data_IF_339008308584
#
_entry.id   IF_339008308584
#
_cell.length_a   1.000
_cell.length_b   1.000
_cell.length_c   1.000
_cell.angle_alpha   90.00
_cell.angle_beta   90.00
_cell.angle_gamma   90.00
#
_symmetry.space_group_name_H-M   'P 1'
#
loop_
_entity.id
_entity.type
_entity.pdbx_description
1 polymer ?
#
# COMPACT_ATOMS: atom_id res chain seq x y z
N UNK A 1 -0.60 -4.89 16.80
CA UNK A 1 -0.32 -3.38 16.15
C UNK A 1 -0.86 -3.55 15.04
N UNK A 2 -1.63 -3.04 14.20
CA UNK A 2 -2.21 -2.77 12.97
C UNK A 2 -0.54 -1.68 12.29
N UNK A 3 -0.42 -1.95 11.19
CA UNK A 3 1.01 -1.42 10.50
C UNK A 3 0.76 -1.43 9.02
N UNK A 4 0.74 -0.47 8.84
CA UNK A 4 1.08 0.46 7.14
C UNK A 4 1.78 -0.24 5.90
N UNK A 5 1.77 -0.52 4.66
CA UNK A 5 2.93 -0.83 3.52
C UNK A 5 1.82 0.47 2.66
N UNK A 6 2.67 1.83 2.65
CA UNK A 6 2.26 2.64 1.44
C UNK A 6 3.11 2.44 0.54
N UNK A 7 2.64 2.31 -0.98
CA UNK A 7 3.22 2.13 -2.17
C UNK A 7 3.19 3.29 -3.09
N UNK A 8 4.02 3.95 -3.38
CA UNK A 8 4.33 4.82 -4.30
C UNK A 8 4.16 4.31 -5.88
N UNK A 9 3.18 4.09 -6.89
CA UNK A 9 3.64 4.17 -8.45
C UNK A 9 3.75 5.19 -8.91
N UNK A 10 4.98 5.63 -9.08
CA UNK A 10 5.35 7.09 -10.14
C UNK A 10 5.48 6.94 -11.34
N UNK A 11 5.24 8.04 -12.16
CA UNK A 11 5.53 7.93 -13.77
C UNK A 11 7.09 8.18 -13.84
N UNK A 12 7.93 7.61 -14.67
CA UNK A 12 9.41 7.94 -14.85
C UNK A 12 9.78 9.20 -14.69
N UNK A 13 9.17 10.28 -14.69
CA UNK A 13 9.64 11.40 -14.43
C UNK A 13 9.22 11.80 -13.48
N UNK A 14 8.91 11.65 -11.91
CA UNK A 14 7.69 11.99 -10.74
C UNK A 14 8.62 11.29 -10.01
N UNK A 15 9.05 12.43 -8.89
CA UNK A 15 9.82 12.26 -7.69
C UNK A 15 8.27 11.90 -6.64
N UNK A 16 8.37 11.79 -5.70
CA UNK A 16 7.75 11.32 -4.55
C UNK A 16 7.73 12.60 -3.39
N UNK A 17 8.02 13.69 -4.09
CA UNK A 17 8.07 15.30 -3.06
C UNK A 17 6.74 15.24 -2.75
N UNK A 18 6.39 14.74 -1.22
CA UNK A 18 5.06 15.03 -0.83
C UNK A 18 3.53 14.73 -1.22
N UNK A 19 3.83 12.98 -0.67
CA UNK A 19 2.68 12.59 -0.92
C UNK A 19 1.57 13.37 -0.15
N UNK A 20 0.64 13.47 -0.58
CA UNK A 20 -0.60 14.37 0.28
C UNK A 20 -1.41 13.11 1.06
N UNK A 21 -1.69 11.89 0.53
CA UNK A 21 -2.36 11.03 1.38
C UNK A 21 -1.35 9.84 2.46
N UNK A 22 0.11 9.93 2.16
CA UNK A 22 1.00 9.53 2.77
C UNK A 22 0.93 10.57 4.17
N UNK A 23 0.56 12.02 3.80
CA UNK A 23 1.16 12.83 5.06
C UNK A 23 -0.40 12.76 6.00
N UNK A 24 -1.55 12.56 5.23
CA UNK A 24 -2.62 12.43 5.60
C UNK A 24 -2.92 11.62 6.75
N UNK A 25 -2.13 10.37 6.28
CA UNK A 25 -2.39 9.18 6.56
C UNK A 25 -1.51 8.98 8.04
N UNK A 26 -0.20 9.72 7.84
CA UNK A 26 0.92 9.85 9.31
C UNK A 26 -0.04 10.65 10.75
N UNK A 27 -0.86 12.07 10.19
CA UNK A 27 -2.00 12.66 10.89
C UNK A 27 -2.85 11.82 11.42
N UNK A 28 -3.41 11.41 10.70
CA UNK A 28 -4.98 10.79 11.20
C UNK A 28 -4.68 9.61 12.22
N UNK A 29 -3.56 8.87 11.86
CA UNK A 29 -2.98 7.54 12.60
C UNK A 29 -1.79 7.54 12.85
N UNK A 30 -1.46 8.38 14.06
CA UNK A 30 -0.25 8.16 14.58
C UNK A 30 0.41 7.32 15.21
N UNK A 31 -0.27 6.27 15.73
CA UNK A 31 -0.43 5.34 16.25
C UNK A 31 0.58 3.77 15.55
N UNK A 32 -0.03 4.17 14.19
CA UNK A 32 0.21 2.85 12.99
C UNK A 32 1.46 2.80 12.81
N UNK A 33 2.33 1.40 12.58
CA UNK A 33 3.26 1.21 11.91
C UNK A 33 2.63 1.63 10.70
N UNK A 34 3.93 2.54 9.83
CA UNK A 34 3.92 3.16 8.39
C UNK A 34 5.12 2.93 8.09
N UNK A 35 5.33 1.81 6.96
CA UNK A 35 6.50 1.68 5.97
C UNK A 35 6.32 2.48 4.59
N UNK A 36 7.08 3.17 3.99
CA UNK A 36 6.68 3.49 2.60
C UNK A 36 7.97 3.17 2.03
N UNK A 37 7.53 3.11 0.66
CA UNK A 37 8.09 3.00 -0.14
C UNK A 37 7.92 3.53 -2.07
N UNK A 38 8.49 3.02 -3.13
CA UNK A 38 8.26 3.80 -4.37
C UNK A 38 8.57 2.97 -5.07
N UNK A 39 8.07 3.35 -6.49
CA UNK A 39 8.88 2.29 -7.55
C UNK A 39 10.15 2.25 -8.17
N UNK A 40 10.69 3.64 -8.18
CA UNK A 40 11.97 3.66 -7.97
C UNK A 40 13.32 3.11 -6.53
N UNK A 41 12.48 2.99 -5.34
CA UNK A 41 13.80 2.66 -4.42
C UNK A 41 13.90 1.53 -4.22
N UNK A 42 15.70 1.45 -4.02
CA UNK A 42 16.49 0.26 -4.03
C UNK A 42 15.92 -0.84 -3.62
N UNK A 43 16.73 -1.96 -3.65
CA UNK A 43 16.38 -3.26 -3.36
C UNK A 43 16.25 -3.82 -1.96
N UNK A 44 17.15 -2.84 -1.00
CA UNK A 44 17.36 -2.93 0.17
C UNK A 44 16.06 -2.59 0.85
N UNK A 45 15.38 -1.65 0.64
CA UNK A 45 14.13 -0.89 0.55
C UNK A 45 12.88 -1.66 0.73
N UNK A 46 13.06 -2.79 -0.35
CA UNK A 46 11.97 -3.46 -0.73
C UNK A 46 12.11 -4.39 0.27
N UNK A 47 13.21 -4.90 0.56
CA UNK A 47 13.47 -6.08 1.58
C UNK A 47 13.47 -5.53 3.06
N UNK A 48 13.41 -4.54 3.36
CA UNK A 48 12.98 -3.77 4.61
C UNK A 48 11.41 -4.12 4.85
N UNK A 49 10.94 -3.50 3.69
CA UNK A 49 9.30 -3.68 3.02
C UNK A 49 8.87 -5.05 3.20
N UNK A 50 9.46 -6.10 3.32
CA UNK A 50 9.71 -7.92 3.37
C UNK A 50 9.12 -7.98 4.99
N UNK A 51 10.05 -7.53 5.38
CA UNK A 51 10.59 -8.16 6.48
C UNK A 51 9.61 -7.45 7.91
N UNK A 52 9.62 -6.20 7.44
CA UNK A 52 7.95 -5.22 7.85
C UNK A 52 6.58 -5.99 7.80
N UNK A 53 6.41 -6.61 6.50
CA UNK A 53 5.45 -7.25 6.30
C UNK A 53 5.31 -8.75 7.16
N UNK A 54 6.47 -9.32 7.03
CA UNK A 54 6.25 -10.63 7.84
C UNK A 54 6.18 -11.01 9.47
N UNK A 55 6.60 -9.63 10.11
CA UNK A 55 5.86 -9.55 11.15
C UNK A 55 4.77 -9.09 11.86
N UNK A 56 4.16 -8.29 10.97
CA UNK A 56 2.42 -7.48 10.88
C UNK A 56 1.69 -9.48 10.63
N UNK A 57 0.93 -9.03 11.46
CA UNK A 57 -0.67 -10.27 11.50
C UNK A 57 -1.58 -9.72 10.42
N UNK A 58 -2.37 -8.51 10.20
CA UNK A 58 -3.46 -8.17 9.38
C UNK A 58 -2.67 -6.91 8.75
N UNK A 59 -1.64 -7.14 7.75
CA UNK A 59 -0.59 -5.62 7.35
C UNK A 59 -2.33 -4.78 5.98
N UNK A 60 -2.43 -3.85 6.23
CA UNK A 60 -2.69 -2.86 5.45
C UNK A 60 -2.41 -2.44 4.57
N UNK A 61 -2.25 -2.78 3.09
CA UNK A 61 -1.15 -2.29 1.95
C UNK A 61 -1.82 -1.37 1.30
N UNK A 62 -1.75 -0.41 1.50
CA UNK A 62 -2.42 1.04 0.42
C UNK A 62 -1.24 1.40 -0.76
N UNK A 63 -2.29 1.66 -2.34
CA UNK A 63 -1.06 1.90 -3.26
C UNK A 63 -1.75 3.43 -3.92
N UNK A 64 -1.11 4.30 -3.60
CA UNK A 64 -1.17 5.54 -4.74
C UNK A 64 -0.46 5.19 -6.09
N UNK A 65 -1.42 5.01 -7.18
CA UNK A 65 -1.06 5.17 -8.68
C UNK A 65 -1.28 6.06 -9.06
N UNK A 66 -0.11 6.55 -10.10
CA UNK A 66 -0.46 7.27 -11.18
C UNK A 66 -0.69 6.40 -12.08
N UNK A 67 -1.82 6.64 -13.20
CA UNK A 67 -1.87 5.67 -14.07
C UNK A 67 -0.50 4.97 -15.46
N UNK A 68 0.15 5.76 -14.95
CA UNK A 68 1.52 5.05 -16.46
C UNK A 68 2.54 4.96 -15.35
N UNK A 69 2.80 4.29 -14.14
CA UNK A 69 3.59 4.07 -13.49
C UNK A 69 4.19 2.58 -13.46
N UNK A 70 5.15 1.96 -13.70
CA UNK A 70 5.25 0.71 -13.79
C UNK A 70 5.58 -0.05 -12.27
N UNK A 71 4.64 -1.44 -12.27
CA UNK A 71 4.94 -2.11 -11.09
C UNK A 71 6.24 -2.88 -10.68
N UNK A 72 7.70 -2.26 -10.47
CA UNK A 72 8.96 -3.62 -10.38
C UNK A 72 8.91 -4.16 -9.39
N UNK A 73 7.88 -4.28 -8.32
CA UNK A 73 8.15 -4.47 -6.63
C UNK A 73 7.58 -6.31 -6.86
N UNK A 74 7.88 -7.04 -8.01
CA UNK A 74 7.89 -8.42 -7.67
C UNK A 74 8.22 -9.45 -7.11
N UNK A 75 9.29 -9.36 -6.28
CA UNK A 75 10.14 -9.82 -4.91
C UNK A 75 9.02 -9.42 -3.48
N UNK A 76 8.16 -8.11 -3.38
CA UNK A 76 7.31 -8.12 -2.42
C UNK A 76 6.12 -8.50 -2.67
N UNK A 77 5.52 -8.53 -3.66
CA UNK A 77 4.00 -9.08 -4.17
C UNK A 77 4.45 -10.83 -4.06
N UNK A 78 5.22 -11.22 -3.91
CA UNK A 78 5.84 -12.85 -4.14
C UNK A 78 5.97 -13.19 -2.34
N UNK A 79 5.92 -12.12 -1.50
CA UNK A 79 5.91 -12.37 0.07
C UNK A 79 4.57 -11.94 0.35
N UNK A 80 3.98 -10.94 -0.18
CA UNK A 80 2.72 -10.65 0.06
C UNK A 80 1.74 -11.84 -0.39
N UNK A 81 1.78 -12.38 -1.23
CA UNK A 81 0.93 -13.44 -1.55
C UNK A 81 0.76 -14.35 -0.75
N UNK A 82 1.85 -15.23 0.19
CA UNK A 82 1.67 -16.01 1.51
C UNK A 82 0.54 -15.15 2.33
N UNK A 83 0.37 -14.50 2.21
CA UNK A 83 -0.51 -13.62 3.49
C UNK A 83 -1.77 -12.96 3.25
N UNK A 84 -2.10 -13.86 1.43
CA UNK A 84 -2.84 -12.90 0.67
C UNK A 84 -4.86 -12.59 1.57
N UNK A 85 -4.67 -13.74 2.75
CA UNK A 85 -6.15 -14.25 3.54
C UNK A 85 -6.40 -12.89 4.17
N UNK A 86 -4.87 -12.56 4.74
CA UNK A 86 -4.68 -11.48 6.06
C UNK A 86 -4.57 -10.26 5.34
N UNK A 87 -4.33 -9.73 4.23
CA UNK A 87 -3.95 -8.84 3.79
C UNK A 87 -4.99 -7.72 3.71
N UNK A 88 -5.39 -7.08 3.92
CA UNK A 88 -6.34 -5.67 3.25
C UNK A 88 -5.23 -5.06 2.35
N UNK A 89 -5.74 -4.47 0.47
CA UNK A 89 -5.35 -3.84 -0.32
C UNK A 89 -6.34 -2.88 -0.76
N UNK A 90 -5.80 -1.84 -0.85
CA UNK A 90 -6.89 -0.22 -1.15
C UNK A 90 -5.42 0.70 -2.37
N UNK A 91 -6.25 0.81 -3.32
CA UNK A 91 -5.54 1.32 -4.62
C UNK A 91 -6.67 2.14 -4.83
N UNK A 92 -5.52 3.58 -4.68
CA UNK A 92 -6.23 4.74 -4.95
C UNK A 92 -5.61 4.69 -6.65
N UNK A 93 -6.52 5.40 -7.56
CA UNK A 93 -6.56 5.04 -9.02
C UNK A 93 -6.70 3.94 -10.01
N UNK A 94 -6.32 3.99 -11.06
CA UNK A 94 -6.44 2.46 -11.56
C UNK A 94 -5.27 2.13 -12.08
N UNK A 95 -4.27 1.28 -12.28
CA UNK A 95 -3.57 1.21 -13.09
C UNK A 95 -3.28 -0.35 -13.84
N UNK A 96 -3.01 -0.49 -15.15
CA UNK A 96 -3.72 -1.81 -15.86
C UNK A 96 -2.12 -2.61 -15.24
N UNK A 97 -1.07 -1.80 -15.01
CA UNK A 97 0.05 -2.53 -14.79
C UNK A 97 0.09 -3.57 -13.08
N UNK A 98 -0.91 -2.83 -12.25
CA UNK A 98 -0.98 -3.22 -10.99
C UNK A 98 -2.19 -4.67 -10.90
N UNK A 99 -3.08 -4.50 -12.18
CA UNK A 99 -3.86 -5.48 -11.42
C UNK A 99 -3.72 -6.87 -12.14
N UNK A 100 -2.63 -7.23 -12.23
CA UNK A 100 -2.09 -9.01 -12.29
C UNK A 100 -1.61 -8.96 -10.95
N UNK A 101 -1.13 -8.19 -10.54
CA UNK A 101 -0.09 -8.77 -9.04
C UNK A 101 -1.32 -8.94 -7.91
N UNK A 102 -2.40 -7.75 -7.93
CA UNK A 102 -3.30 -7.76 -7.14
C UNK A 102 -4.58 -8.91 -7.21
N UNK A 103 -4.67 -9.07 -8.11
CA UNK A 103 -5.87 -10.25 -8.44
C UNK A 103 -5.81 -11.17 -7.64
N UNK A 104 -4.82 -11.90 -6.95
CA UNK A 104 -5.01 -13.28 -6.49
C UNK A 104 -5.71 -12.90 -4.94
N UNK A 105 -5.37 -11.27 -4.71
CA UNK A 105 -5.75 -10.94 -3.02
C UNK A 105 -7.46 -10.74 -2.99
N UNK A 106 -7.98 -11.30 -2.18
CA UNK A 106 -9.55 -11.58 -1.83
C UNK A 106 -9.62 -10.49 -1.05
N UNK A 107 -8.75 -9.67 -0.36
CA UNK A 107 -9.49 -8.41 0.56
C UNK A 107 -8.73 -7.40 -0.11
N UNK A 108 -9.76 -6.57 -1.22
CA UNK A 108 -8.77 -5.59 -2.23
C UNK A 108 -10.10 -4.91 -2.47
N UNK A 109 -9.70 -3.43 -2.31
CA UNK A 109 -10.79 -2.52 -3.22
C UNK A 109 -10.15 -1.51 -3.65
N UNK A 110 -10.52 -1.10 -5.01
CA UNK A 110 -10.19 -0.97 -5.98
C UNK A 110 -10.87 0.65 -6.71
N UNK A 111 -9.81 1.31 -7.15
CA UNK A 111 -10.11 2.79 -7.64
C UNK A 111 -10.84 3.51 -6.86
N UNK A 112 -10.10 3.59 -5.40
CA UNK A 112 -10.59 5.06 -4.89
C UNK A 112 -9.89 6.28 -5.42
N UNK A 113 -11.02 7.10 -5.62
CA UNK A 113 -10.71 8.28 -6.35
C UNK A 113 -10.20 9.23 -6.20
N UNK A 114 -9.91 9.72 -4.56
CA UNK A 114 -8.94 10.34 -3.98
C UNK A 114 -8.88 10.21 -2.08
N UNK A 115 -7.75 10.96 -1.78
CA UNK A 115 -7.32 11.17 -0.66
C UNK A 115 -8.42 10.76 0.66
N UNK A 116 -9.68 11.42 0.41
CA UNK A 116 -10.53 11.50 1.65
C UNK A 116 -11.23 9.86 1.82
N UNK A 117 -11.56 9.26 0.28
CA UNK A 117 -12.33 7.73 0.37
C UNK A 117 -11.17 6.78 0.82
N UNK A 118 -9.58 6.72 0.57
CA UNK A 118 -8.63 5.88 0.74
C UNK A 118 -8.88 6.19 2.51
N UNK A 119 -8.91 7.36 2.65
CA UNK A 119 -9.14 7.14 4.79
C UNK A 119 -10.27 7.15 5.41
N UNK A 120 -11.46 7.16 4.69
CA UNK A 120 -12.72 6.66 5.22
C UNK A 120 -12.67 4.99 5.05
N UNK A 121 -12.45 4.81 3.80
CA UNK A 121 -12.06 3.02 3.91
C UNK A 121 -11.03 2.08 5.16
N UNK A 122 -9.59 2.67 5.16
CA UNK A 122 -9.12 3.03 5.79
C UNK A 122 -9.33 2.58 7.49
N UNK A 123 -10.44 3.82 7.79
CA UNK A 123 -10.82 3.83 9.16
C UNK A 123 -11.67 2.79 9.00
N UNK A 124 -12.77 2.10 8.54
CA UNK A 124 -12.82 1.36 8.58
C UNK A 124 -12.75 -0.07 8.67
N UNK A 125 -11.46 -0.33 7.74
CA UNK A 125 -10.74 -1.57 7.93
C UNK A 125 -10.59 -1.42 9.54
N UNK A 126 -10.03 -0.79 10.16
CA UNK A 126 -8.95 -0.51 11.50
C UNK A 126 -10.26 -1.03 12.40
N UNK A 127 -11.31 -0.26 12.48
CA UNK A 127 -12.25 -0.36 13.42
C UNK A 127 -12.85 -1.53 13.22
N UNK A 128 -13.14 -2.55 11.93
CA UNK A 128 -13.23 -3.80 11.91
C UNK A 128 -12.07 -4.94 12.65
N UNK A 129 -10.58 -4.38 12.23
CA UNK A 129 -9.38 -5.15 13.13
C UNK A 129 -9.95 -5.02 14.52
N UNK A 130 -10.81 -4.79 15.40
CA UNK A 130 -10.94 -4.49 16.95
C UNK A 130 -9.62 -3.33 17.81
N UNK A 131 -9.65 -2.02 17.32
CA UNK A 131 -9.23 -1.01 17.99
C UNK A 131 -9.95 0.39 18.34
#
# INVERSE_FOLDING_TARGET
>A
MSSIVFISILSVNEFAFGNSLLKSIREEFPKISLFDFDNHSESMVVNYAIEFLQETTNPIVIIDCKSEGQVNFRPFFNQLIKKKKEVNILVKEENESLSRFIKPFPNKILDLKNDKEVLETLTKILADQKI
#
